data_IF_234556877520
#
_entry.id   IF_234556877520
#
_cell.length_a   1.000
_cell.length_b   1.000
_cell.length_c   1.000
_cell.angle_alpha   90.00
_cell.angle_beta   90.00
_cell.angle_gamma   90.00
#
_symmetry.space_group_name_H-M   'P 1'
#
loop_
_entity.id
_entity.type
_entity.pdbx_description
1 polymer ?
#
# COMPACT_ATOMS: atom_id res chain seq x y z
N UNK A 1 22.93 -8.06 -21.80
CA UNK A 1 24.36 -8.08 -20.80
C UNK A 1 24.30 -7.95 -18.93
N UNK A 2 25.32 -7.76 -18.46
CA UNK A 2 25.01 -7.10 -16.97
C UNK A 2 24.49 -5.51 -16.70
N UNK A 3 25.20 -5.02 -17.66
CA UNK A 3 25.21 -3.25 -17.67
C UNK A 3 23.47 -3.28 -18.33
N UNK A 4 22.87 -4.29 -18.93
CA UNK A 4 21.76 -3.97 -19.55
C UNK A 4 20.58 -4.13 -18.43
N UNK A 5 20.86 -5.13 -17.39
CA UNK A 5 20.00 -5.37 -16.52
C UNK A 5 20.09 -4.50 -15.09
N UNK A 6 21.61 -4.10 -15.17
CA UNK A 6 21.38 -2.93 -14.38
C UNK A 6 20.84 -1.66 -14.59
N UNK A 7 20.59 -1.33 -15.99
CA UNK A 7 19.86 0.21 -16.77
C UNK A 7 18.40 -0.28 -16.71
N UNK A 8 17.70 -2.00 -16.36
CA UNK A 8 16.24 -2.11 -16.28
C UNK A 8 16.23 -1.73 -14.86
N UNK A 9 17.00 -2.44 -13.82
CA UNK A 9 16.68 -1.84 -12.75
C UNK A 9 16.69 -0.69 -12.17
N UNK A 10 17.34 0.33 -13.13
CA UNK A 10 17.34 1.64 -12.89
C UNK A 10 16.10 1.92 -12.70
N UNK A 11 15.24 1.45 -14.17
CA UNK A 11 14.13 1.91 -14.59
C UNK A 11 13.03 1.79 -14.25
N UNK A 12 13.11 0.59 -13.27
CA UNK A 12 11.96 -0.46 -12.33
C UNK A 12 11.90 0.69 -11.03
N UNK A 13 13.18 1.22 -10.54
CA UNK A 13 13.13 1.97 -9.21
C UNK A 13 12.41 3.61 -9.57
N UNK A 14 13.14 3.70 -10.92
CA UNK A 14 12.23 5.08 -11.12
C UNK A 14 10.68 4.86 -11.24
N UNK A 15 9.93 4.10 -11.97
CA UNK A 15 8.83 3.73 -12.26
C UNK A 15 7.93 3.36 -10.59
N UNK A 16 8.91 2.56 -10.26
CA UNK A 16 8.12 2.70 -8.10
C UNK A 16 7.84 3.47 -7.63
N UNK A 17 9.20 4.69 -7.78
CA UNK A 17 9.29 5.84 -7.48
C UNK A 17 7.71 6.83 -7.94
N UNK A 18 7.65 6.49 -9.17
CA UNK A 18 6.45 7.34 -9.93
C UNK A 18 5.19 6.59 -9.44
N UNK A 19 5.06 5.94 -9.18
CA UNK A 19 3.57 4.70 -8.74
C UNK A 19 3.74 5.13 -7.16
N UNK A 20 4.02 5.83 -6.20
CA UNK A 20 4.78 5.91 -4.96
C UNK A 20 4.09 7.41 -5.42
N UNK A 21 4.67 8.13 -6.22
CA UNK A 21 3.87 9.53 -6.57
C UNK A 21 2.38 9.85 -7.46
N UNK A 22 2.16 8.87 -7.91
CA UNK A 22 0.78 8.75 -8.00
C UNK A 22 -0.29 8.18 -6.81
N UNK A 23 -0.02 7.58 -6.11
CA UNK A 23 -0.33 7.59 -4.74
C UNK A 23 -0.77 8.36 -3.90
N UNK A 24 0.37 9.21 -3.57
CA UNK A 24 -0.06 10.61 -3.04
C UNK A 24 -0.67 11.65 -3.57
N UNK A 25 -0.55 11.90 -4.26
CA UNK A 25 -0.74 13.01 -5.57
C UNK A 25 -1.75 13.01 -6.22
N UNK A 26 -2.82 11.64 -6.30
CA UNK A 26 -3.66 11.73 -6.89
C UNK A 26 -5.31 12.29 -5.72
N UNK A 27 -5.56 13.18 -5.97
CA UNK A 27 -6.16 13.98 -5.30
C UNK A 27 -7.70 14.27 -6.48
N UNK A 28 -8.97 13.97 -5.02
CA UNK A 28 -10.15 14.75 -5.64
C UNK A 28 -10.47 15.95 -4.94
N UNK A 29 -11.20 16.82 -5.23
CA UNK A 29 -11.65 18.02 -4.34
C UNK A 29 -10.67 18.18 -3.07
N UNK A 30 -8.67 17.90 -3.22
CA UNK A 30 -8.33 17.84 -2.70
C UNK A 30 -8.39 16.96 -1.07
N UNK A 31 -8.90 15.79 -1.38
CA UNK A 31 -8.86 14.75 -0.60
C UNK A 31 -8.09 13.79 -1.67
N UNK A 32 -7.28 13.39 -0.94
CA UNK A 32 -6.23 12.34 -1.46
C UNK A 32 -6.88 10.65 -1.75
N UNK A 33 -6.86 10.30 -2.87
CA UNK A 33 -7.97 9.11 -2.98
C UNK A 33 -6.83 7.42 -2.70
N UNK A 34 -5.84 7.63 -2.68
CA UNK A 34 -4.91 6.30 -3.10
C UNK A 34 -4.10 6.07 -2.04
N UNK A 35 -3.64 7.23 -0.97
CA UNK A 35 -3.27 7.02 -0.22
C UNK A 35 -3.60 6.37 1.22
N UNK A 36 -4.75 5.79 0.76
CA UNK A 36 -5.72 4.56 2.08
C UNK A 36 -6.44 5.07 2.91
N UNK A 37 -6.36 6.63 3.08
CA UNK A 37 -7.41 7.24 4.39
C UNK A 37 -8.74 6.79 3.79
N UNK A 38 -9.49 6.27 2.62
CA UNK A 38 -10.33 6.44 2.11
C UNK A 38 -10.61 4.89 2.40
N UNK A 39 -9.90 3.97 2.80
CA UNK A 39 -9.98 2.68 3.36
C UNK A 39 -10.97 2.38 5.14
N UNK A 40 -10.91 1.37 5.59
CA UNK A 40 -10.78 1.37 7.21
C UNK A 40 -9.65 1.35 7.79
N UNK A 41 -9.47 2.45 8.92
CA UNK A 41 -8.16 2.80 9.32
C UNK A 41 -8.42 1.61 10.93
N UNK A 42 -6.71 1.23 10.94
CA UNK A 42 -6.65 0.61 12.34
C UNK A 42 -6.17 0.98 12.60
N UNK A 43 -6.11 1.07 14.23
CA UNK A 43 -4.78 0.57 15.47
C UNK A 43 -4.42 -0.19 16.07
N UNK A 44 -3.34 -0.47 16.40
CA UNK A 44 -2.50 -0.97 16.72
C UNK A 44 -2.46 -1.31 18.60
N UNK A 45 -2.30 -1.69 19.45
CA UNK A 45 -2.08 -1.33 20.42
C UNK A 45 -0.38 -1.47 20.84
N UNK A 46 0.50 -1.77 19.73
CA UNK A 46 1.77 -1.37 19.86
C UNK A 46 2.26 -1.07 18.68
N UNK A 47 3.16 0.13 18.99
CA UNK A 47 4.14 0.36 17.97
C UNK A 47 4.71 -0.30 17.17
N UNK A 48 4.94 -1.73 17.49
CA UNK A 48 5.36 -2.21 16.15
C UNK A 48 5.38 -3.42 15.38
N UNK A 49 3.63 -2.93 15.30
CA UNK A 49 2.96 -3.75 14.53
C UNK A 49 2.01 -2.51 13.97
N UNK A 50 2.20 -2.38 12.19
CA UNK A 50 1.38 -1.50 11.17
C UNK A 50 0.70 -2.87 10.89
N UNK A 51 -0.60 -2.32 10.12
CA UNK A 51 -1.63 -2.95 8.85
C UNK A 51 -0.91 -2.61 7.99
N UNK A 52 -1.18 -3.16 7.03
CA UNK A 52 -0.66 -3.06 5.46
C UNK A 52 -1.59 -2.24 4.42
N UNK A 53 -2.91 -3.56 4.44
CA UNK A 53 -4.07 -3.47 3.70
C UNK A 53 -5.22 -4.81 4.48
N UNK A 54 -6.42 -4.44 4.45
CA UNK A 54 -7.18 -5.33 4.23
C UNK A 54 -8.06 -5.39 3.26
N UNK A 55 -9.15 -6.11 3.44
CA UNK A 55 -10.29 -6.56 2.79
C UNK A 55 -11.47 -6.70 3.06
N UNK A 56 -12.53 -6.16 1.88
CA UNK A 56 -13.37 -5.78 1.94
C UNK A 56 -14.58 -6.72 3.26
N UNK A 57 -14.33 -7.70 2.72
CA UNK A 57 -15.10 -8.89 4.08
C UNK A 57 -14.37 -9.05 5.66
N UNK A 58 -13.45 -7.95 5.98
CA UNK A 58 -12.91 -7.23 7.45
C UNK A 58 -14.12 -6.88 8.28
N UNK A 59 -14.79 -7.26 8.96
CA UNK A 59 -15.70 -6.47 9.69
C UNK A 59 -14.59 -5.50 10.49
N UNK A 60 -15.23 -4.59 11.56
CA UNK A 60 -15.17 -3.70 12.08
C UNK A 60 -14.86 -4.26 13.55
N UNK A 61 -13.78 -4.84 14.29
CA UNK A 61 -13.78 -5.12 15.47
C UNK A 61 -11.94 -5.45 16.15
N UNK A 62 -11.83 -5.86 16.94
CA UNK A 62 -10.83 -6.11 17.52
C UNK A 62 -9.78 -7.50 17.52
N UNK A 63 -9.22 -7.71 16.59
CA UNK A 63 -8.05 -8.55 15.75
C UNK A 63 -7.03 -8.87 16.59
N UNK A 64 -7.27 -9.79 17.10
CA UNK A 64 -5.75 -10.42 18.44
C UNK A 64 -4.86 -11.55 17.93
N UNK A 65 -3.60 -11.10 17.64
CA UNK A 65 -2.86 -12.18 17.53
C UNK A 65 -1.48 -12.09 18.57
N UNK A 66 -0.61 -13.31 18.66
CA UNK A 66 0.55 -13.07 19.19
C UNK A 66 2.06 -13.21 18.00
N UNK A 67 2.56 -12.35 17.91
CA UNK A 67 3.60 -12.34 17.16
C UNK A 67 4.86 -13.27 18.17
N UNK A 68 5.10 -14.47 18.11
CA UNK A 68 5.90 -15.49 18.44
C UNK A 68 7.93 -15.78 18.36
N UNK A 69 8.04 -14.74 16.99
CA UNK A 69 9.10 -14.99 16.74
C UNK A 69 9.13 -13.33 15.60
N UNK A 70 10.25 -12.75 15.75
CA UNK A 70 10.59 -11.65 15.07
C UNK A 70 11.25 -12.15 13.40
N UNK A 71 10.97 -11.56 12.44
CA UNK A 71 11.61 -11.92 11.14
C UNK A 71 13.09 -10.97 11.17
N UNK A 72 13.92 -11.90 10.77
CA UNK A 72 15.11 -11.62 10.46
C UNK A 72 15.59 -11.82 9.12
N UNK A 73 16.64 -10.81 8.62
CA UNK A 73 17.38 -10.87 7.15
C UNK A 73 18.13 -11.74 7.25
N UNK A 74 19.20 -12.10 6.19
CA UNK A 74 20.07 -13.00 5.99
C UNK A 74 21.47 -12.47 6.24
N UNK A 75 21.64 -12.56 6.99
CA UNK A 75 23.01 -12.22 7.72
C UNK A 75 24.19 -12.90 7.60
N UNK A 76 25.48 -12.22 7.36
CA UNK A 76 26.64 -12.96 7.16
C UNK A 76 28.21 -12.03 7.42
N UNK A 77 28.55 -12.68 8.42
CA UNK A 77 29.67 -11.36 9.41
C UNK A 77 30.68 -12.53 8.87
N UNK A 78 32.10 -11.79 9.33
CA UNK A 78 32.99 -12.46 9.34
C UNK A 78 34.16 -12.58 8.17
N UNK A 79 33.80 -12.17 7.24
CA UNK A 79 34.76 -11.80 6.13
C UNK A 79 35.81 -10.86 6.35
N UNK A 80 36.96 -10.92 6.11
CA UNK A 80 37.92 -10.16 7.06
C UNK A 80 38.49 -9.13 5.62
N UNK A 81 38.61 -7.91 5.64
CA UNK A 81 39.62 -7.08 5.05
C UNK A 81 40.84 -6.63 5.80
N UNK A 82 42.02 -6.99 5.09
CA UNK A 82 43.24 -6.75 5.48
C UNK A 82 43.44 -4.89 5.60
N UNK A 83 44.82 -4.10 5.69
CA UNK A 83 45.18 -3.33 5.91
C UNK A 83 44.82 -2.64 4.87
N UNK A 84 44.21 -1.12 4.25
CA UNK A 84 43.76 -0.47 3.23
C UNK A 84 44.88 -0.02 2.72
N UNK A 85 46.28 -0.32 2.83
CA UNK A 85 47.59 -0.22 1.80
C UNK A 85 48.13 -1.66 1.23
N UNK A 86 47.10 -3.10 1.90
CA UNK A 86 47.27 -4.26 1.16
C UNK A 86 46.58 -4.44 -0.21
N UNK A 87 47.20 -5.06 -0.85
CA UNK A 87 47.43 -5.33 -2.40
C UNK A 87 47.35 -6.90 -2.67
N UNK A 88 46.44 -7.19 -3.57
CA UNK A 88 45.90 -8.71 -3.89
C UNK A 88 47.26 -9.09 -4.34
N UNK A 89 48.07 -10.18 -4.23
CA UNK A 89 49.30 -10.98 -4.45
C UNK A 89 48.62 -11.61 -5.52
N UNK A 90 50.01 -11.97 -6.58
CA UNK A 90 49.40 -12.82 -7.83
C UNK A 90 48.62 -14.25 -7.93
N UNK A 91 48.97 -14.31 -6.73
CA UNK A 91 48.84 -15.89 -6.30
C UNK A 91 47.35 -16.05 -5.19
N UNK A 92 46.91 -14.39 -5.14
CA UNK A 92 45.78 -14.40 -4.81
C UNK A 92 44.48 -13.72 -5.56
N UNK A 93 45.32 -13.49 -6.96
CA UNK A 93 43.70 -12.82 -7.52
C UNK A 93 42.86 -14.29 -7.98
N UNK A 94 41.17 -13.67 -7.79
CA UNK A 94 40.58 -15.09 -8.19
C UNK A 94 39.43 -14.27 -8.25
N UNK A 95 37.75 -15.28 -7.86
CA UNK A 95 36.56 -14.44 -8.27
C UNK A 95 35.79 -15.22 -7.12
N UNK A 96 34.99 -13.92 -6.59
CA UNK A 96 34.01 -14.63 -5.65
C UNK A 96 33.10 -14.19 -6.04
N UNK A 97 31.96 -15.41 -5.74
CA UNK A 97 30.66 -15.92 -6.58
C UNK A 97 29.53 -15.18 -5.44
N UNK A 98 29.17 -14.37 -5.26
CA UNK A 98 27.86 -14.17 -4.33
C UNK A 98 26.42 -14.33 -5.39
N UNK A 99 25.75 -15.53 -4.42
CA UNK A 99 24.43 -15.40 -4.96
C UNK A 99 24.47 -15.39 -7.10
N UNK A 100 25.11 -16.25 -7.43
CA UNK A 100 25.41 -16.17 -8.67
C UNK A 100 26.04 -15.33 -9.75
N UNK A 101 26.50 -14.04 -9.01
CA UNK A 101 26.91 -13.12 -9.49
C UNK A 101 28.58 -13.14 -9.14
N UNK A 102 29.39 -13.18 -10.43
CA UNK A 102 31.18 -13.47 -10.20
C UNK A 102 31.37 -11.84 -10.16
N UNK A 103 32.16 -11.79 -8.69
CA UNK A 103 33.25 -10.94 -8.97
C UNK A 103 34.75 -10.98 -8.72
N UNK A 104 35.26 -10.56 -10.22
CA UNK A 104 36.71 -10.50 -10.29
C UNK A 104 37.83 -9.70 -9.56
N UNK A 105 38.47 -10.11 -8.72
CA UNK A 105 39.55 -9.51 -8.11
C UNK A 105 40.70 -10.02 -8.89
N UNK A 106 41.55 -8.62 -8.82
CA UNK A 106 42.60 -8.55 -9.94
C UNK A 106 43.81 -8.36 -9.08
N UNK A 107 45.06 -9.28 -9.18
CA UNK A 107 46.07 -8.57 -8.56
C UNK A 107 46.62 -7.38 -8.45
N UNK A 108 47.10 -7.08 -8.08
CA UNK A 108 47.47 -5.78 -7.48
C UNK A 108 46.22 -4.35 -7.02
N UNK A 109 44.91 -4.83 -7.01
CA UNK A 109 43.90 -4.07 -6.55
C UNK A 109 43.97 -4.06 -5.27
N UNK A 110 43.73 -2.78 -4.63
CA UNK A 110 44.01 -2.15 -3.43
C UNK A 110 42.38 -3.15 -2.68
N UNK A 111 42.68 -3.55 -0.95
CA UNK A 111 41.66 -3.86 -0.66
C UNK A 111 40.48 -2.83 -0.46
N UNK A 112 40.69 -1.27 -0.57
CA UNK A 112 39.68 0.03 -0.98
C UNK A 112 38.58 -0.37 -2.41
N UNK A 113 39.41 -0.76 -3.48
CA UNK A 113 38.81 -1.01 -4.72
C UNK A 113 38.28 -2.58 -4.56
N UNK A 114 38.68 -3.36 -3.95
CA UNK A 114 37.90 -4.80 -3.80
C UNK A 114 36.70 -4.51 -2.90
N UNK A 115 36.51 -3.22 -2.02
CA UNK A 115 35.53 -3.50 -0.99
C UNK A 115 34.45 -2.67 -1.90
N UNK A 116 34.75 -1.73 -3.07
CA UNK A 116 33.95 -0.99 -3.50
C UNK A 116 33.45 -2.00 -5.00
N UNK A 117 34.12 -2.96 -5.37
CA UNK A 117 34.02 -3.81 -6.21
C UNK A 117 32.52 -4.92 -5.70
N UNK A 118 32.77 -5.04 -4.39
CA UNK A 118 32.22 -6.11 -3.61
C UNK A 118 31.03 -5.70 -3.29
N UNK A 119 31.04 -4.13 -2.88
CA UNK A 119 29.70 -2.99 -2.52
C UNK A 119 28.77 -3.07 -4.14
N UNK A 120 29.77 -2.52 -4.92
CA UNK A 120 28.80 -2.08 -6.37
C UNK A 120 28.12 -3.75 -6.69
N UNK A 121 28.72 -4.88 -6.53
CA UNK A 121 27.91 -6.12 -6.39
C UNK A 121 26.73 -6.45 -6.05
N UNK A 122 27.04 -6.40 -4.71
CA UNK A 122 26.02 -6.73 -3.49
C UNK A 122 24.87 -5.79 -3.80
N UNK A 123 25.03 -4.45 -3.94
CA UNK A 123 23.95 -3.42 -4.31
C UNK A 123 23.37 -3.74 -5.24
N UNK A 124 23.38 -4.52 -6.49
CA UNK A 124 22.62 -5.01 -7.50
C UNK A 124 22.39 -6.65 -6.85
N UNK A 125 22.38 -6.75 -6.11
CA UNK A 125 21.64 -7.92 -5.70
C UNK A 125 21.00 -7.85 -4.37
N UNK A 126 20.78 -6.40 -4.14
CA UNK A 126 20.09 -6.16 -2.63
C UNK A 126 20.15 -6.68 -1.48
N UNK A 127 22.00 -7.07 -1.52
CA UNK A 127 22.20 -7.17 -0.48
C UNK A 127 23.55 -5.63 0.26
N UNK A 128 23.33 -5.11 0.90
CA UNK A 128 24.23 -4.18 1.79
C UNK A 128 25.80 -4.86 2.32
N UNK A 129 26.35 -4.27 2.22
CA UNK A 129 28.08 -4.68 2.69
C UNK A 129 28.35 -3.34 3.52
N UNK A 130 28.83 -3.84 4.95
CA UNK A 130 29.88 -2.75 5.61
C UNK A 130 30.82 -2.94 6.44
N UNK A 131 31.33 -2.56 7.04
CA UNK A 131 32.75 -2.74 7.54
C UNK A 131 31.92 -2.90 9.29
N UNK A 132 31.92 -3.58 10.02
CA UNK A 132 31.54 -3.82 11.44
C UNK A 132 32.74 -3.19 12.15
N UNK A 133 32.37 -2.17 12.78
CA UNK A 133 33.03 -1.72 14.25
C UNK A 133 32.87 -2.14 15.50
N UNK A 134 31.23 -2.77 15.68
CA UNK A 134 30.94 -2.40 17.28
C UNK A 134 29.05 -3.21 16.75
N UNK A 135 28.24 -3.49 17.46
CA UNK A 135 27.37 -3.45 18.17
C UNK A 135 26.31 -2.83 18.79
N UNK A 136 25.28 -1.98 17.64
CA UNK A 136 24.60 -1.35 18.04
C UNK A 136 22.98 -1.42 18.38
N UNK A 137 22.74 -2.15 18.04
CA UNK A 137 21.50 -2.64 17.95
C UNK A 137 20.63 -1.96 17.63
N UNK A 138 20.96 -1.34 15.81
CA UNK A 138 19.94 -0.46 14.89
C UNK A 138 19.22 -1.78 14.10
N UNK A 139 18.32 -2.09 14.08
CA UNK A 139 17.44 -2.55 12.76
C UNK A 139 18.06 -2.48 11.73
N UNK A 140 18.23 -1.65 11.52
CA UNK A 140 18.39 -1.45 9.31
C UNK A 140 20.05 -2.15 9.52
N UNK A 141 20.98 -2.03 10.86
CA UNK A 141 21.58 -2.42 9.89
C UNK A 141 22.34 -3.91 10.87
N UNK A 142 20.90 -4.85 11.33
CA UNK A 142 20.99 -5.94 11.67
C UNK A 142 21.47 -6.20 12.86
N UNK A 143 21.56 -4.67 13.72
CA UNK A 143 22.05 -4.52 15.02
C UNK A 143 23.97 -4.43 15.17
N UNK A 144 24.60 -4.33 13.83
CA UNK A 144 25.97 -3.83 13.85
C UNK A 144 26.08 -2.52 13.54
N UNK A 145 27.40 -2.07 14.13
CA UNK A 145 27.99 -0.54 13.89
C UNK A 145 28.78 -0.51 12.53
N UNK A 146 28.28 0.14 11.48
CA UNK A 146 29.43 0.70 10.39
C UNK A 146 30.06 1.21 10.77
N UNK A 147 31.19 1.47 10.23
CA UNK A 147 32.58 2.71 10.11
C UNK A 147 33.58 2.39 9.24
N UNK A 148 34.35 3.23 8.91
CA UNK A 148 36.10 2.76 7.61
C UNK A 148 36.49 1.35 8.16
N UNK A 149 36.69 1.45 6.86
CA UNK A 149 37.08 0.13 6.53
C UNK A 149 38.40 -0.38 7.06
N UNK A 150 38.60 -0.03 8.20
CA UNK A 150 40.15 -0.18 8.75
C UNK A 150 40.41 -1.67 9.85
N UNK A 151 40.69 -2.51 9.28
CA UNK A 151 41.34 -3.74 9.77
C UNK A 151 39.77 -4.04 10.73
N UNK A 152 38.75 -4.37 9.99
CA UNK A 152 37.58 -4.62 10.62
C UNK A 152 36.82 -6.03 9.59
N UNK A 153 35.71 -6.42 10.35
CA UNK A 153 34.99 -7.62 9.40
C UNK A 153 34.33 -6.89 8.47
N UNK A 154 33.67 -7.61 7.91
CA UNK A 154 32.32 -7.31 6.84
C UNK A 154 31.14 -7.80 7.40
N UNK A 155 30.37 -7.19 7.14
CA UNK A 155 28.98 -7.85 7.47
C UNK A 155 28.04 -7.84 5.94
N UNK A 156 27.16 -8.77 5.56
CA UNK A 156 26.87 -8.70 4.44
C UNK A 156 25.22 -9.13 4.56
N UNK A 157 24.13 -8.24 4.48
CA UNK A 157 22.92 -8.36 5.21
C UNK A 157 21.77 -8.28 3.65
N UNK A 158 20.68 -8.79 3.40
CA UNK A 158 19.88 -8.53 2.73
C UNK A 158 19.13 -7.30 3.07
N UNK A 159 18.28 -6.65 2.16
CA UNK A 159 17.10 -5.49 2.30
C UNK A 159 16.29 -6.10 2.50
N UNK A 160 15.91 -7.28 2.87
CA UNK A 160 14.55 -7.94 2.91
C UNK A 160 14.93 -9.14 3.93
N UNK A 161 13.73 -9.02 4.47
CA UNK A 161 13.67 -10.20 5.63
C UNK A 161 13.17 -11.24 4.94
N UNK A 162 13.28 -12.50 5.83
CA UNK A 162 12.58 -13.75 5.53
C UNK A 162 13.39 -14.68 5.29
N UNK A 163 13.00 -16.39 5.36
CA UNK A 163 13.58 -17.54 4.83
C UNK A 163 14.02 -17.58 3.17
N UNK A 164 13.33 -16.92 2.08
CA UNK A 164 13.40 -16.86 1.11
C UNK A 164 14.42 -16.13 0.49
N UNK A 165 14.73 -15.18 1.85
CA UNK A 165 16.52 -14.62 1.78
C UNK A 165 17.51 -15.41 1.79
N UNK A 166 18.39 -15.60 0.70
CA UNK A 166 19.80 -15.84 0.71
C UNK A 166 21.01 -15.71 0.92
N UNK A 167 22.23 -15.53 1.17
CA UNK A 167 23.28 -15.09 0.99
C UNK A 167 24.58 -16.15 0.88
N UNK A 168 24.65 -16.66 -0.54
CA UNK A 168 25.73 -17.73 -0.56
C UNK A 168 27.29 -17.07 -1.64
N UNK A 169 28.11 -17.61 -0.65
CA UNK A 169 29.34 -17.20 -1.12
C UNK A 169 30.16 -17.96 -1.15
N UNK A 170 30.80 -18.07 -2.57
CA UNK A 170 31.78 -19.16 -2.64
C UNK A 170 33.28 -18.07 -3.51
N UNK A 171 34.67 -18.70 -2.93
CA UNK A 171 35.52 -18.72 -3.67
C UNK A 171 35.77 -19.49 -4.71
N UNK A 172 36.76 -19.22 -5.64
CA UNK A 172 37.49 -19.81 -6.45
C UNK A 172 38.50 -20.10 -5.96
N UNK A 173 39.72 -19.66 -5.03
CA UNK A 173 40.94 -19.66 -5.09
C UNK A 173 40.97 -19.68 -3.38
N UNK A 174 41.47 -21.06 -3.29
CA UNK A 174 41.84 -21.15 -1.29
C UNK A 174 42.62 -20.12 -0.61
N UNK A 175 43.83 -19.51 -1.40
CA UNK A 175 44.21 -18.49 -0.73
C UNK A 175 43.66 -17.18 -0.59
N UNK A 176 42.81 -17.11 -1.25
CA UNK A 176 41.53 -15.73 -1.36
C UNK A 176 40.54 -16.01 -0.37
N UNK A 177 40.21 -17.02 -0.15
CA UNK A 177 39.57 -17.40 0.64
C UNK A 177 40.07 -17.77 2.41
N UNK A 178 41.77 -17.53 2.39
CA UNK A 178 42.16 -17.90 3.62
C UNK A 178 42.62 -16.54 3.93
N UNK A 179 42.75 -15.43 2.66
CA UNK A 179 42.68 -13.91 2.59
C UNK A 179 41.89 -13.21 3.23
N UNK A 180 40.40 -13.47 2.60
CA UNK A 180 39.07 -12.64 3.41
C UNK A 180 38.37 -13.22 4.85
N UNK A 181 39.23 -14.96 4.63
CA UNK A 181 38.48 -15.73 5.85
C UNK A 181 37.17 -16.10 5.64
N UNK A 182 37.00 -16.69 4.75
CA UNK A 182 35.88 -17.50 4.06
C UNK A 182 36.42 -18.60 4.07
N UNK A 183 35.50 -19.94 4.07
CA UNK A 183 35.50 -21.31 4.23
C UNK A 183 35.79 -21.71 3.10
N UNK A 184 36.96 -22.56 2.71
CA UNK A 184 37.14 -22.96 1.12
C UNK A 184 35.43 -24.47 0.71
N UNK A 185 34.72 -24.24 1.33
CA UNK A 185 33.25 -24.84 1.04
C UNK A 185 32.40 -23.93 0.66
N UNK A 186 32.35 -22.73 0.81
CA UNK A 186 31.95 -21.39 0.88
C UNK A 186 30.74 -21.20 2.28
N UNK A 187 30.20 -20.31 2.21
CA UNK A 187 28.89 -19.42 3.10
C UNK A 187 27.77 -19.76 3.02
N UNK A 188 26.88 -20.12 3.73
CA UNK A 188 25.34 -19.58 3.25
C UNK A 188 24.53 -19.23 4.37
N UNK A 189 24.32 -18.04 4.12
CA UNK A 189 23.30 -17.09 4.88
C UNK A 189 22.04 -17.53 4.71
N UNK A 190 21.11 -17.79 5.58
CA UNK A 190 19.61 -17.91 5.48
C UNK A 190 18.58 -16.86 6.50
N UNK A 191 17.56 -16.07 5.69
CA UNK A 191 16.93 -15.20 6.96
C UNK A 191 15.80 -16.13 7.78
N UNK A 192 15.42 -15.35 8.24
CA UNK A 192 13.92 -16.05 9.39
C UNK A 192 12.96 -15.25 9.16
N UNK A 193 11.84 -15.99 8.93
CA UNK A 193 10.52 -15.22 8.65
C UNK A 193 9.94 -15.00 10.21
N UNK A 194 9.19 -13.85 10.33
CA UNK A 194 8.23 -13.63 11.46
C UNK A 194 7.39 -15.09 11.85
N UNK A 195 6.90 -15.62 13.31
CA UNK A 195 6.29 -16.41 13.39
C UNK A 195 5.13 -15.74 14.28
N UNK A 196 3.05 -15.85 14.17
CA UNK A 196 2.53 -15.40 14.57
C UNK A 196 1.20 -16.23 14.74
N UNK A 197 1.23 -16.53 15.75
CA UNK A 197 -0.43 -17.24 16.07
C UNK A 197 -1.31 -16.37 16.07
N UNK A 198 -2.82 -17.02 15.72
CA UNK A 198 -3.93 -16.55 15.35
C UNK A 198 -4.81 -16.12 16.92
N UNK A 199 -5.34 -15.45 17.44
CA UNK A 199 -5.95 -15.03 18.76
C UNK A 199 -7.44 -15.16 18.37
N UNK A 200 -7.92 -13.98 19.24
CA UNK A 200 -9.89 -14.00 19.30
C UNK A 200 -9.84 -12.77 18.38
N UNK A 201 -11.10 -12.92 18.00
CA UNK A 201 -11.45 -11.93 16.15
C UNK A 201 -11.33 -12.50 15.38
N UNK A 202 -10.43 -13.68 15.20
CA UNK A 202 -10.76 -14.51 13.61
C UNK A 202 -11.60 -15.57 14.04
N UNK A 203 -12.13 -15.97 13.08
CA UNK A 203 -12.53 -17.31 12.25
C UNK A 203 -11.88 -18.71 13.46
N UNK A 204 -11.97 -19.90 13.41
CA UNK A 204 -11.62 -20.85 13.37
C UNK A 204 -10.61 -21.70 12.14
N UNK A 205 -11.32 -21.15 10.48
CA UNK A 205 -10.72 -21.70 9.62
C UNK A 205 -9.57 -20.71 9.21
N UNK A 206 -9.48 -19.77 9.82
CA UNK A 206 -8.50 -18.40 9.71
C UNK A 206 -6.73 -18.91 9.14
N UNK A 207 -6.17 -18.90 8.45
CA UNK A 207 -4.87 -19.08 8.14
C UNK A 207 -3.75 -18.17 8.39
N UNK A 208 -2.48 -17.82 9.55
CA UNK A 208 -2.06 -17.06 9.07
C UNK A 208 -0.19 -17.43 8.20
N UNK A 209 -0.29 -16.82 7.46
CA UNK A 209 1.18 -16.89 6.55
C UNK A 209 2.33 -15.99 6.68
N UNK A 210 2.92 -16.47 7.18
CA UNK A 210 4.14 -15.46 7.21
C UNK A 210 5.23 -15.41 6.30
N UNK A 211 5.91 -14.59 6.01
CA UNK A 211 7.06 -14.14 4.54
C UNK A 211 7.30 -12.87 5.04
N UNK A 212 8.72 -13.18 5.77
CA UNK A 212 9.74 -12.18 6.13
C UNK A 212 8.97 -11.09 7.35
N UNK A 213 8.74 -10.10 7.31
CA UNK A 213 8.02 -9.34 8.34
C UNK A 213 6.78 -9.11 8.03
N UNK A 214 6.03 -9.36 7.29
CA UNK A 214 4.30 -9.07 6.41
C UNK A 214 3.59 -10.71 7.08
N UNK A 215 3.22 -10.48 8.38
CA UNK A 215 1.96 -11.96 8.25
C UNK A 215 0.73 -11.66 7.53
N UNK A 216 0.56 -12.45 6.53
CA UNK A 216 -1.13 -12.14 5.77
C UNK A 216 -1.88 -13.46 6.47
N UNK A 217 -2.70 -12.66 6.93
CA UNK A 217 -4.00 -13.57 7.65
C UNK A 217 -5.24 -13.74 6.57
N UNK A 218 -5.12 -14.96 6.09
CA UNK A 218 -6.32 -15.16 5.33
C UNK A 218 -7.45 -16.16 5.54
N UNK A 219 -9.07 -16.32 5.28
CA UNK A 219 -9.88 -16.86 5.57
C UNK A 219 -10.85 -17.26 4.17
N UNK A 220 -11.74 -18.18 4.73
CA UNK A 220 -13.14 -18.00 3.71
C UNK A 220 -13.68 -16.93 3.18
N UNK A 221 -14.42 -16.97 1.88
CA UNK A 221 -15.23 -16.19 1.11
C UNK A 221 -14.49 -14.62 1.10
N UNK A 222 -13.19 -14.98 0.90
CA UNK A 222 -12.21 -13.75 0.74
C UNK A 222 -11.45 -12.83 1.52
N UNK A 223 -11.56 -13.17 3.06
CA UNK A 223 -11.17 -12.39 4.19
C UNK A 223 -9.75 -12.65 3.67
N UNK A 224 -9.14 -11.22 3.98
CA UNK A 224 -7.41 -10.76 3.84
C UNK A 224 -7.56 -9.51 4.95
N UNK A 225 -6.27 -10.06 5.36
CA UNK A 225 -5.41 -8.75 6.48
C UNK A 225 -4.21 -9.21 6.58
N UNK A 226 -3.00 -8.03 5.60
CA UNK A 226 -1.87 -8.13 5.91
C UNK A 226 -1.67 -7.22 7.22
N UNK A 227 -0.51 -7.53 8.04
CA UNK A 227 -0.02 -6.87 9.13
C UNK A 227 1.70 -7.19 8.72
N UNK A 228 2.38 -5.40 8.90
CA UNK A 228 3.84 -5.58 8.91
C UNK A 228 4.30 -5.86 11.11
N UNK A 229 5.00 -6.43 11.21
CA UNK A 229 5.72 -6.30 12.47
C UNK A 229 7.26 -6.04 12.00
N UNK A 230 7.40 -4.76 12.75
CA UNK A 230 8.70 -4.67 12.80
C UNK A 230 9.50 -5.32 13.78
N UNK A 231 11.11 -5.65 13.72
CA UNK A 231 11.56 -6.48 14.38
C UNK A 231 12.01 -5.69 15.68
N UNK A 232 11.48 -7.12 16.76
CA UNK A 232 12.15 -6.60 17.94
C UNK A 232 10.94 -6.45 18.66
N UNK A 233 9.47 -6.72 18.27
CA UNK A 233 8.17 -6.68 18.89
C UNK A 233 8.41 -8.29 19.87
N UNK A 234 8.77 -8.98 19.43
CA UNK A 234 9.09 -10.55 20.00
C UNK A 234 10.14 -10.55 20.93
N UNK A 235 11.05 -9.71 20.49
CA UNK A 235 12.44 -9.25 21.19
C UNK A 235 13.14 -10.55 20.88
N UNK A 236 13.11 -11.60 19.84
CA UNK A 236 13.79 -12.49 19.55
C UNK A 236 15.12 -12.13 19.48
N UNK A 237 16.32 -12.60 19.74
CA UNK A 237 17.88 -12.29 20.00
C UNK A 237 17.54 -13.61 18.64
N UNK A 238 18.73 -13.09 17.53
CA UNK A 238 19.53 -14.10 16.37
C UNK A 238 20.76 -14.45 16.79
N UNK A 239 21.17 -15.69 16.36
CA UNK A 239 23.05 -15.28 16.14
C UNK A 239 22.97 -15.31 14.35
N UNK A 240 23.45 -14.79 14.10
CA UNK A 240 24.10 -14.18 12.62
C UNK A 240 24.89 -15.52 12.47
N UNK A 241 24.77 -15.47 10.82
CA UNK A 241 26.03 -16.64 10.36
C UNK A 241 27.49 -15.78 10.45
N UNK A 242 28.53 -16.77 10.58
CA UNK A 242 29.85 -16.19 10.40
C UNK A 242 30.15 -17.00 9.09
N UNK A 243 30.89 -16.74 7.79
CA UNK A 243 31.77 -17.30 7.28
C UNK A 243 32.42 -18.83 7.59
N UNK A 244 32.45 -19.49 8.59
CA UNK A 244 33.34 -20.31 9.10
C UNK A 244 31.99 -20.93 9.88
N UNK A 245 30.84 -20.99 9.96
CA UNK A 245 29.31 -21.65 10.76
C UNK A 245 28.26 -21.69 9.89
N UNK A 246 27.43 -22.76 10.18
CA UNK A 246 26.21 -22.64 9.18
C UNK A 246 25.23 -22.90 9.94
N UNK A 247 24.50 -21.88 9.55
CA UNK A 247 23.28 -21.67 10.11
C UNK A 247 22.95 -20.26 11.07
N UNK A 248 22.26 -19.73 11.01
CA UNK A 248 21.80 -18.98 11.79
C UNK A 248 20.66 -19.30 12.70
N UNK A 249 21.31 -19.41 13.74
CA UNK A 249 20.39 -20.09 15.45
C UNK A 249 19.69 -19.21 16.24
N UNK A 250 18.17 -19.59 16.17
CA UNK A 250 17.62 -18.36 17.79
C UNK A 250 18.34 -18.97 18.78
N UNK A 251 18.78 -17.93 19.36
CA UNK A 251 19.86 -17.78 20.37
C UNK A 251 18.86 -18.07 21.88
N UNK A 252 17.68 -17.24 21.69
CA UNK A 252 16.63 -17.38 23.27
C UNK A 252 15.27 -16.69 22.36
N UNK A 253 14.62 -17.47 22.98
CA UNK A 253 13.23 -17.85 22.98
C UNK A 253 12.08 -16.68 23.21
N UNK A 254 11.46 -16.25 22.22
CA UNK A 254 10.27 -15.47 21.85
C UNK A 254 9.68 -14.93 23.42
N UNK A 255 9.78 -13.79 23.39
CA UNK A 255 9.14 -12.99 24.40
C UNK A 255 8.11 -12.56 23.40
N UNK A 256 7.06 -13.51 23.93
CA UNK A 256 5.59 -13.70 22.72
C UNK A 256 4.83 -11.75 23.15
N UNK A 257 4.91 -11.34 22.02
CA UNK A 257 4.11 -9.66 22.05
C UNK A 257 2.64 -10.02 21.57
N UNK A 258 1.73 -9.64 22.70
CA UNK A 258 0.17 -9.68 22.27
C UNK A 258 0.04 -8.80 21.69
N UNK A 259 -0.30 -8.97 20.45
CA UNK A 259 -0.97 -7.64 19.22
C UNK A 259 -2.07 -7.68 19.04
N UNK A 260 -3.55 -6.46 19.04
CA UNK A 260 -4.38 -6.37 19.10
C UNK A 260 -4.39 -5.12 18.33
N UNK A 261 -5.57 -5.10 17.50
CA UNK A 261 -5.01 -4.54 16.29
C UNK A 261 -6.83 -4.50 15.90
N UNK A 262 -7.29 -3.17 16.47
CA UNK A 262 -8.89 -2.68 16.04
C UNK A 262 -9.01 -2.17 14.68
N UNK A 263 -9.94 -2.48 14.14
CA UNK A 263 -10.34 -2.39 12.99
C UNK A 263 -11.22 -0.96 13.02
N UNK A 264 -11.52 -0.16 12.80
CA UNK A 264 -12.23 0.88 13.04
C UNK A 264 -13.65 1.03 12.08
N UNK A 265 -14.96 1.59 12.09
CA UNK A 265 -15.69 1.76 10.89
C UNK A 265 -15.62 3.36 10.14
N UNK A 266 -14.28 3.68 10.55
CA UNK A 266 -13.81 5.55 10.47
C UNK A 266 -13.25 4.91 9.60
N UNK A 267 -13.22 6.17 8.23
CA UNK A 267 -12.25 5.91 7.26
C UNK A 267 -13.26 6.19 5.78
N UNK A 268 -13.78 5.67 5.59
CA UNK A 268 -14.43 5.34 3.79
C UNK A 268 -15.50 6.40 3.93
N UNK A 269 -14.87 6.85 2.39
CA UNK A 269 -15.70 7.84 1.88
C UNK A 269 -17.76 7.13 1.56
N UNK A 270 -18.52 8.05 2.73
CA UNK A 270 -19.82 8.12 2.49
C UNK A 270 -20.18 8.90 1.07
N UNK A 271 -21.11 8.90 0.35
CA UNK A 271 -21.70 9.54 -0.95
C UNK A 271 -22.93 9.53 -0.60
N UNK A 272 -23.57 10.58 -0.28
CA UNK A 272 -24.51 10.49 -0.26
C UNK A 272 -25.89 10.51 -1.94
N UNK A 273 -26.18 9.51 -2.11
CA UNK A 273 -26.57 9.19 -3.88
C UNK A 273 -27.87 9.44 -3.94
N UNK A 274 -29.04 9.55 -2.69
CA UNK A 274 -30.21 9.79 -3.15
C UNK A 274 -30.43 11.39 -2.42
N UNK A 275 -32.20 11.67 -2.87
CA UNK A 275 -32.93 12.67 -2.24
C UNK A 275 -33.31 12.31 -0.46
N UNK A 276 -33.25 10.80 -0.14
CA UNK A 276 -33.73 10.62 1.05
C UNK A 276 -32.53 10.09 2.13
N UNK A 277 -32.87 10.16 3.36
CA UNK A 277 -32.03 9.97 4.32
C UNK A 277 -31.92 8.66 4.68
N UNK A 278 -30.91 8.44 4.68
CA UNK A 278 -30.12 6.70 4.56
C UNK A 278 -29.52 6.17 3.36
N UNK A 279 -29.92 6.85 2.11
CA UNK A 279 -29.34 6.76 0.55
C UNK A 279 -27.76 6.84 0.59
N UNK A 280 -27.03 6.55 1.30
CA UNK A 280 -25.72 6.55 1.22
C UNK A 280 -25.03 5.34 0.41
N UNK A 281 -24.23 5.61 -0.38
CA UNK A 281 -23.26 4.55 -1.02
C UNK A 281 -21.53 4.61 -0.30
N UNK A 282 -21.26 3.95 0.70
CA UNK A 282 -19.95 3.50 1.38
C UNK A 282 -18.86 3.45 -0.11
N UNK A 283 -17.43 3.96 -0.31
CA UNK A 283 -16.70 3.90 -1.12
C UNK A 283 -15.26 3.80 -0.19
N UNK A 284 -14.94 2.81 -0.53
CA UNK A 284 -13.52 2.05 0.02
C UNK A 284 -12.54 1.84 -0.97
N UNK A 285 -11.97 2.69 -0.84
CA UNK A 285 -10.18 2.34 -1.73
C UNK A 285 -9.00 2.37 -0.88
N UNK A 286 -8.27 1.31 -0.75
CA UNK A 286 -7.32 0.18 -0.08
C UNK A 286 -6.11 1.55 -0.93
N UNK A 287 -5.10 2.09 0.74
CA UNK A 287 -4.07 2.38 0.01
C UNK A 287 -3.69 1.45 -1.21
N UNK A 288 -2.85 2.29 -2.14
CA UNK A 288 -2.05 1.66 -3.25
C UNK A 288 -0.34 2.20 -3.48
N UNK A 289 0.18 1.97 -2.85
CA UNK A 289 1.98 1.86 -2.72
C UNK A 289 2.42 0.54 -3.45
N UNK A 290 4.15 1.48 -3.28
CA UNK A 290 4.93 0.33 -3.59
C UNK A 290 5.46 -0.59 -2.45
N UNK A 291 4.63 -0.56 -1.20
CA UNK A 291 4.68 -1.14 -0.29
C UNK A 291 3.66 -2.02 0.05
N UNK A 292 2.40 -1.55 -0.02
CA UNK A 292 1.13 -2.21 -0.24
C UNK A 292 0.83 -3.36 -1.44
N UNK A 293 1.62 -2.74 -2.32
CA UNK A 293 1.61 -3.45 -3.35
C UNK A 293 2.93 -4.93 -3.82
N UNK A 294 4.04 -4.45 -2.88
CA UNK A 294 5.00 -5.24 -2.57
C UNK A 294 5.90 -5.49 -3.72
N UNK A 295 5.83 -4.35 -4.62
CA UNK A 295 7.16 -3.76 -5.49
C UNK A 295 7.97 -3.04 -4.94
N UNK A 296 8.07 -2.70 -4.01
CA UNK A 296 9.43 -1.26 -3.44
C UNK A 296 10.29 -2.39 -3.87
N UNK A 297 11.21 -3.57 -3.45
CA UNK A 297 12.04 -4.01 -3.23
C UNK A 297 12.33 -5.39 -4.49
N UNK A 298 11.70 -5.18 -5.62
CA UNK A 298 11.86 -6.09 -6.87
C UNK A 298 13.74 -5.81 -7.49
N UNK A 299 14.04 -6.87 -7.57
CA UNK A 299 15.44 -7.20 -8.04
C UNK A 299 15.34 -8.03 -9.31
N UNK A 300 16.18 -7.58 -10.42
CA UNK A 300 15.97 -8.10 -11.70
C UNK A 300 17.28 -8.62 -12.37
N UNK A 301 18.71 -8.48 -11.28
CA UNK A 301 19.86 -8.03 -11.57
C UNK A 301 20.16 -9.88 -11.53
N UNK A 302 19.72 -10.63 -10.88
CA UNK A 302 19.83 -11.99 -10.61
C UNK A 302 18.82 -13.01 -11.40
N UNK A 303 19.11 -13.88 -11.70
CA UNK A 303 18.03 -15.21 -12.29
C UNK A 303 16.78 -15.37 -11.58
N UNK A 304 17.28 -15.73 -10.27
CA UNK A 304 16.26 -15.94 -8.83
C UNK A 304 15.79 -14.56 -8.77
N UNK A 305 16.05 -13.49 -8.54
CA UNK A 305 15.15 -12.19 -8.39
C UNK A 305 14.49 -12.25 -9.38
N UNK A 306 14.38 -12.49 -10.77
CA UNK A 306 13.73 -11.88 -11.99
C UNK A 306 12.64 -12.82 -11.58
N UNK A 307 12.75 -14.08 -11.72
CA UNK A 307 11.57 -14.86 -11.49
C UNK A 307 10.47 -14.64 -10.68
N UNK A 308 11.27 -14.19 -9.23
CA UNK A 308 10.03 -13.50 -8.08
C UNK A 308 10.00 -12.65 -8.25
N UNK A 309 10.13 -11.67 -9.07
CA UNK A 309 9.76 -10.15 -9.69
C UNK A 309 8.63 -10.62 -10.44
N UNK A 310 8.50 -11.60 -11.30
CA UNK A 310 7.54 -11.86 -11.94
C UNK A 310 6.35 -11.82 -10.96
N UNK A 311 6.54 -12.88 -9.98
CA UNK A 311 5.40 -13.00 -9.02
C UNK A 311 4.86 -11.93 -8.14
N UNK A 312 6.15 -11.08 -7.79
CA UNK A 312 5.34 -9.77 -7.33
C UNK A 312 4.32 -9.19 -7.84
N UNK A 313 4.97 -8.75 -9.78
CA UNK A 313 4.48 -7.75 -10.50
C UNK A 313 3.19 -8.51 -10.97
N UNK A 314 2.69 -9.57 -10.75
CA UNK A 314 1.80 -10.17 -10.72
C UNK A 314 0.54 -10.35 -9.76
N UNK A 315 0.94 -10.33 -8.94
CA UNK A 315 0.07 -9.97 -7.57
C UNK A 315 0.01 -8.52 -7.71
N UNK A 316 0.53 -7.49 -7.98
CA UNK A 316 0.57 -6.28 -8.23
C UNK A 316 -0.29 -5.79 -8.99
N UNK A 317 -0.45 -6.73 -10.07
CA UNK A 317 -1.71 -6.64 -11.17
C UNK A 317 -2.71 -6.34 -10.56
N UNK A 318 -2.87 -8.03 -10.27
CA UNK A 318 -4.01 -8.57 -10.23
C UNK A 318 -4.47 -7.33 -8.82
N UNK A 319 -4.01 -7.07 -7.69
CA UNK A 319 -4.77 -6.08 -6.90
C UNK A 319 -5.28 -4.55 -7.26
N UNK A 320 -4.55 -4.14 -8.42
CA UNK A 320 -4.63 -3.29 -9.16
C UNK A 320 -6.14 -3.16 -10.05
N UNK A 321 -5.97 -4.74 -10.54
CA UNK A 321 -7.41 -5.06 -11.33
C UNK A 321 -8.73 -4.81 -10.59
N UNK A 322 -8.32 -5.33 -9.23
CA UNK A 322 -9.61 -5.57 -8.38
C UNK A 322 -10.18 -4.37 -8.06
N UNK A 323 -8.72 -3.10 -7.54
CA UNK A 323 -9.45 -1.91 -7.24
C UNK A 323 -9.72 -1.22 -8.55
N UNK A 324 -9.59 -1.22 -9.49
CA UNK A 324 -9.96 -0.86 -11.00
C UNK A 324 -11.71 -1.44 -11.06
N UNK A 325 -11.41 -2.58 -10.48
CA UNK A 325 -13.03 -3.40 -10.55
C UNK A 325 -14.25 -2.90 -9.82
N UNK A 326 -13.42 -2.58 -8.36
CA UNK A 326 -14.24 -1.75 -7.45
C UNK A 326 -14.61 -0.27 -7.92
N UNK A 327 -13.64 0.41 -8.32
CA UNK A 327 -14.03 1.66 -8.71
C UNK A 327 -15.12 1.70 -9.81
N UNK A 328 -14.58 0.65 -10.96
CA UNK A 328 -16.43 0.56 -11.96
C UNK A 328 -17.51 -0.24 -11.45
N UNK A 329 -17.74 -0.45 -10.34
CA UNK A 329 -18.52 -1.00 -9.99
C UNK A 329 -19.48 -0.17 -9.04
N UNK A 330 -18.31 1.17 -8.16
CA UNK A 330 -18.95 1.99 -7.72
C UNK A 330 -19.80 3.29 -9.04
N UNK A 331 -18.56 2.95 -9.98
CA UNK A 331 -19.33 4.19 -11.41
C UNK A 331 -21.09 3.53 -11.74
N UNK A 332 -20.87 2.76 -12.05
CA UNK A 332 -22.31 1.85 -12.41
C UNK A 332 -23.33 2.10 -11.07
N UNK A 333 -22.82 1.76 -9.79
CA UNK A 333 -23.77 2.31 -9.10
C UNK A 333 -24.52 3.88 -8.94
N UNK A 334 -23.33 4.74 -8.97
CA UNK A 334 -23.52 6.22 -9.19
C UNK A 334 -24.58 6.98 -10.21
N UNK A 335 -24.39 5.72 -12.00
CA UNK A 335 -24.62 6.19 -12.88
C UNK A 335 -26.13 5.73 -12.62
N UNK A 336 -26.45 4.77 -12.39
CA UNK A 336 -27.79 4.09 -11.87
C UNK A 336 -28.59 5.00 -11.00
N UNK A 337 -27.87 5.48 -9.91
CA UNK A 337 -28.14 6.65 -8.82
C UNK A 337 -28.56 8.09 -9.33
N UNK A 338 -28.17 8.04 -9.99
CA UNK A 338 -28.07 9.56 -11.12
C UNK A 338 -29.40 9.59 -11.82
N UNK A 339 -29.50 8.46 -12.92
CA UNK A 339 -31.14 8.17 -13.42
C UNK A 339 -32.26 7.66 -12.71
N UNK A 340 -31.78 7.61 -11.66
CA UNK A 340 -32.93 7.30 -10.93
C UNK A 340 -33.40 8.38 -10.05
N UNK A 341 -32.15 9.66 -9.49
CA UNK A 341 -32.41 10.90 -9.50
C UNK A 341 -33.22 11.61 -10.39
N UNK A 342 -32.53 11.53 -11.43
CA UNK A 342 -33.10 12.61 -12.75
C UNK A 342 -34.74 12.23 -13.03
N UNK A 343 -34.91 10.73 -13.08
CA UNK A 343 -36.48 10.98 -13.59
C UNK A 343 -37.02 10.98 -11.90
N UNK A 344 -36.60 10.91 -10.73
CA UNK A 344 -37.53 11.56 -9.26
C UNK A 344 -37.93 12.90 -9.69
N UNK A 345 -36.63 13.98 -10.02
CA UNK A 345 -36.64 15.29 -10.52
C UNK A 345 -37.75 15.68 -11.25
N UNK A 346 -37.96 15.00 -11.99
CA UNK A 346 -38.58 15.21 -13.53
C UNK A 346 -40.32 14.83 -12.94
N UNK A 347 -40.40 13.90 -11.81
CA UNK A 347 -41.47 13.93 -11.49
C UNK A 347 -42.24 14.80 -10.60
N UNK A 348 -40.95 15.27 -9.72
CA UNK A 348 -41.36 16.51 -8.19
C UNK A 348 -41.69 17.63 -8.88
N UNK A 349 -40.91 17.99 -10.72
CA UNK A 349 -41.52 18.94 -11.01
C UNK A 349 -43.02 18.86 -11.99
N UNK A 350 -43.11 17.73 -12.08
CA UNK A 350 -44.49 17.49 -13.10
C UNK A 350 -45.45 17.84 -11.49
N UNK A 351 -45.36 17.17 -10.65
CA UNK A 351 -46.00 17.36 -9.91
C UNK A 351 -46.29 18.90 -8.94
N UNK A 352 -44.96 19.23 -8.87
CA UNK A 352 -45.06 21.01 -8.23
C UNK A 352 -45.73 21.34 -9.83
N UNK A 353 -45.48 21.32 -11.11
CA UNK A 353 -46.18 22.12 -12.39
C UNK A 353 -47.98 22.31 -11.87
N UNK A 354 -48.18 20.79 -11.73
CA UNK A 354 -49.74 20.20 -11.62
C UNK A 354 -49.79 21.53 -10.42
N UNK A 355 -49.32 21.65 -9.24
CA UNK A 355 -49.50 22.15 -7.82
C UNK A 355 -49.99 24.20 -8.23
N UNK A 356 -48.47 24.54 -8.44
CA UNK A 356 -48.14 26.13 -8.66
C UNK A 356 -48.80 26.46 -9.95
N UNK A 357 -48.48 25.87 -10.92
CA UNK A 357 -49.08 26.57 -12.20
C UNK A 357 -50.56 26.27 -12.59
N UNK A 358 -51.31 27.48 -13.45
CA UNK A 358 -52.46 27.01 -13.55
C UNK A 358 -52.57 26.88 -15.05
N UNK A 359 -53.86 26.44 -15.36
CA UNK A 359 -54.29 25.81 -16.77
C UNK A 359 -54.46 27.19 -17.31
N UNK A 360 -53.56 27.85 -18.00
CA UNK A 360 -54.30 29.09 -18.52
C UNK A 360 -55.13 28.82 -19.24
N UNK A 361 -55.68 28.00 -20.15
CA UNK A 361 -56.45 27.79 -21.27
C UNK A 361 -58.34 28.22 -20.31
N UNK A 362 -58.06 27.09 -19.54
CA UNK A 362 -58.89 27.50 -18.07
C UNK A 362 -59.46 28.99 -17.31
N UNK A 363 -58.14 29.72 -16.77
CA UNK A 363 -57.92 31.01 -16.35
C UNK A 363 -58.30 31.85 -17.56
N UNK A 364 -57.83 31.88 -18.70
CA UNK A 364 -58.31 32.97 -20.05
C UNK A 364 -59.62 32.65 -19.88
N UNK A 365 -60.41 31.74 -19.94
CA UNK A 365 -61.96 31.52 -20.07
C UNK A 365 -62.66 32.40 -18.95
N UNK A 366 -61.59 32.11 -17.78
CA UNK A 366 -62.99 32.44 -16.30
C UNK A 366 -62.25 34.70 -16.54
N UNK A 367 -61.19 34.46 -16.56
CA UNK A 367 -61.00 35.79 -16.83
C UNK A 367 -61.58 36.75 -17.81
N UNK A 368 -61.67 36.58 -19.37
CA UNK A 368 -62.59 36.44 -20.26
C UNK A 368 -63.78 36.97 -19.57
N UNK A 369 -64.71 35.86 -19.13
CA UNK A 369 -66.48 35.88 -18.48
C UNK A 369 -66.09 37.03 -17.37
N UNK A 370 -65.10 37.20 -16.38
CA UNK A 370 -65.17 38.43 -15.71
C UNK A 370 -64.77 39.60 -16.46
N UNK A 371 -64.12 39.59 -17.27
CA UNK A 371 -63.56 41.08 -18.22
C UNK A 371 -65.65 41.64 -19.05
N UNK A 372 -66.29 40.59 -19.22
CA UNK A 372 -67.45 40.67 -19.43
C UNK A 372 -68.37 41.02 -18.95
N UNK A 373 -68.66 40.15 -17.35
CA UNK A 373 -69.05 39.78 -16.59
C UNK A 373 -68.93 41.97 -15.91
N UNK A 374 -67.58 42.39 -15.82
CA UNK A 374 -67.27 43.83 -15.43
C UNK A 374 -68.29 44.69 -16.50
N UNK A 375 -67.34 44.78 -17.57
CA UNK A 375 -67.93 45.45 -19.03
C UNK A 375 -69.54 45.30 -18.70
N UNK A 376 -70.44 44.40 -18.66
CA UNK A 376 -72.01 44.46 -18.64
C UNK A 376 -72.50 45.14 -17.33
N UNK A 377 -71.51 44.48 -16.13
CA UNK A 377 -72.03 45.80 -14.97
C UNK A 377 -71.16 46.86 -14.48
N UNK A 378 -71.03 47.82 -15.72
CA UNK A 378 -70.46 48.86 -16.01
C UNK A 378 -71.57 49.13 -16.88
N UNK A 379 -72.02 48.89 -17.69
CA UNK A 379 -73.56 49.08 -18.30
C UNK A 379 -74.01 49.30 -17.75
N UNK A 380 -74.91 47.95 -17.01
CA UNK A 380 -75.58 48.06 -16.14
C UNK A 380 -75.96 49.16 -14.83
N UNK A 381 -74.78 49.26 -14.36
CA UNK A 381 -74.82 50.17 -13.62
C UNK A 381 -75.23 51.96 -14.41
N UNK A 382 -74.28 51.98 -15.32
CA UNK A 382 -74.78 53.02 -16.14
C UNK A 382 -76.26 53.16 -16.39
N UNK A 383 -76.89 52.10 -17.06
CA UNK A 383 -78.18 51.90 -17.18
C UNK A 383 -79.55 51.81 -15.91
N UNK A 384 -79.12 51.50 -14.76
CA UNK A 384 -79.65 51.77 -13.61
C UNK A 384 -79.69 53.23 -12.88
N UNK A 385 -78.21 54.15 -13.20
CA UNK A 385 -78.32 55.37 -13.03
C UNK A 385 -79.37 56.10 -14.12
N UNK A 386 -78.82 56.03 -15.43
CA UNK A 386 -80.50 56.78 -15.83
C UNK A 386 -81.96 56.61 -15.87
N UNK A 387 -81.88 55.29 -15.24
CA UNK A 387 -83.53 55.27 -14.91
C UNK A 387 -83.96 56.36 -13.85
N UNK A 388 -83.73 56.47 -12.90
CA UNK A 388 -83.53 57.55 -11.90
C UNK A 388 -83.99 59.00 -12.37
N UNK A 389 -82.99 59.22 -12.97
CA UNK A 389 -82.57 60.51 -13.74
C UNK A 389 -83.75 60.68 -15.32
N UNK A 390 -84.05 59.44 -15.46
CA UNK A 390 -85.66 59.99 -16.53
C UNK A 390 -86.91 60.01 -15.88
N UNK A 391 -86.72 59.28 -14.26
CA UNK A 391 -87.72 59.62 -13.66
C UNK A 391 -87.82 60.63 -13.09
N UNK A 392 -86.65 61.43 -12.61
CA UNK A 392 -86.92 62.86 -12.77
C UNK A 392 -86.88 63.70 -13.28
N UNK A 393 -86.57 63.47 -14.80
CA UNK A 393 -87.41 64.29 -16.09
C UNK A 393 -88.49 64.14 -16.03
N UNK A 394 -89.62 63.01 -15.78
CA UNK A 394 -90.43 62.91 -15.93
C UNK A 394 -91.51 63.55 -14.66
N UNK A 395 -90.93 64.22 -13.78
CA UNK A 395 -91.44 64.82 -12.54
C UNK A 395 -90.83 66.22 -12.00
N UNK A 396 -90.21 66.90 -13.32
CA UNK A 396 -89.77 68.17 -13.37
C UNK A 396 -90.21 68.55 -14.25
N UNK A 397 -90.77 68.14 -15.45
CA UNK A 397 -91.46 68.54 -16.46
C UNK A 397 -92.95 68.19 -16.75
#
# INVERSE_FOLDING_TARGET
TAEDRLAIQKEINQLNNEITRISTDTEFNTKPLLNGNLDCQSYSNTSDVEMISLSDNVDAKDYNFIINQDARQAVMTGMQLGGLSDQIADDQAGIININGTEIKINAGDTMEQVFEKLREACDTMNIKVFAQIGTSGDPDFAGYESGPIDNGSLVFMTKEYGSNQTIEMHCDNDKLSGLFGISSGGAKAVGVDAKATLGNGFSSTATASCSGNIITVTDGDGFEIKFKATPGAAKTTFTDQTVNNDGASITDGAGSDNVCITVLQAGPMDLQIGANEGQTMEVRIPRVDTYTLGTNIVNVCTQDGASSAISILDKAITMVTDIRAKLGAYQNRLEHAIANLDVGAENITEALSRIEDTDMAKEMSIFTQKNVLVQAGTAMLAQANERPQNILSLLQG
#
